data_IF_975182745149
#
_entry.id   IF_975182745149
#
_cell.length_a   1.000
_cell.length_b   1.000
_cell.length_c   1.000
_cell.angle_alpha   90.00
_cell.angle_beta   90.00
_cell.angle_gamma   90.00
#
_symmetry.space_group_name_H-M   'P 1'
#
loop_
_entity.id
_entity.type
_entity.pdbx_description
1 polymer ?
#
# COMPACT_ATOMS: atom_id res chain seq x y z
N UNK A 1 71.06 -19.68 30.00
CA UNK A 1 70.05 -18.60 29.28
C UNK A 1 69.04 -18.94 28.79
N UNK A 2 67.83 -18.39 29.43
CA UNK A 2 66.55 -19.13 28.81
C UNK A 2 65.56 -17.88 28.45
N UNK A 3 65.62 -17.88 27.13
CA UNK A 3 64.50 -17.01 26.41
C UNK A 3 63.10 -17.38 26.67
N UNK A 4 62.67 -16.38 27.37
CA UNK A 4 60.96 -16.98 26.89
C UNK A 4 60.74 -15.95 26.24
N UNK A 5 60.00 -16.71 25.32
CA UNK A 5 58.67 -16.24 24.68
C UNK A 5 57.01 -16.43 25.03
N UNK A 6 57.14 -15.01 24.88
CA UNK A 6 55.54 -14.49 25.22
C UNK A 6 54.53 -14.48 23.53
N UNK A 7 53.78 -15.17 24.21
CA UNK A 7 52.62 -15.82 22.91
C UNK A 7 51.51 -14.85 23.54
N UNK A 8 51.52 -13.71 22.91
CA UNK A 8 50.83 -12.74 22.92
C UNK A 8 49.66 -12.92 21.76
N UNK A 9 48.28 -13.91 22.37
CA UNK A 9 47.37 -14.59 21.62
C UNK A 9 46.59 -13.14 21.70
N UNK A 10 45.73 -12.58 20.02
CA UNK A 10 45.57 -11.38 19.97
C UNK A 10 44.28 -12.29 19.57
N UNK A 11 42.80 -11.52 20.62
CA UNK A 11 41.59 -12.51 20.75
C UNK A 11 40.66 -10.99 19.39
N UNK A 12 40.96 -11.53 18.09
CA UNK A 12 40.01 -10.86 17.04
C UNK A 12 38.49 -11.35 17.91
N UNK A 13 37.70 -9.89 18.77
CA UNK A 13 36.35 -10.08 18.71
C UNK A 13 35.80 -9.72 17.12
N UNK A 14 35.57 -10.53 16.84
CA UNK A 14 33.93 -10.20 15.24
C UNK A 14 32.95 -10.07 16.37
N UNK A 15 33.07 -8.43 16.26
CA UNK A 15 31.78 -8.03 16.73
C UNK A 15 30.99 -8.74 15.24
N UNK A 16 29.78 -9.18 15.13
CA UNK A 16 28.86 -9.61 14.54
C UNK A 16 27.54 -8.41 14.84
N UNK A 17 27.76 -7.10 14.35
CA UNK A 17 26.48 -6.07 14.23
C UNK A 17 25.14 -7.00 13.22
N UNK A 18 24.79 -7.78 14.28
CA UNK A 18 23.10 -7.98 13.41
C UNK A 18 22.54 -6.69 13.05
N UNK A 19 23.03 -6.22 11.32
CA UNK A 19 21.74 -5.23 10.86
C UNK A 19 20.94 -5.33 10.99
N UNK A 20 19.93 -5.47 11.87
CA UNK A 20 18.49 -5.43 12.18
C UNK A 20 17.91 -4.42 10.65
N UNK A 21 17.32 -5.46 9.60
CA UNK A 21 16.73 -4.86 8.78
C UNK A 21 15.92 -3.82 8.98
N UNK A 22 16.22 -2.87 9.00
CA UNK A 22 15.33 -1.74 9.18
C UNK A 22 13.91 -1.77 8.44
N UNK A 23 13.04 -2.29 9.00
CA UNK A 23 11.61 -2.53 8.32
C UNK A 23 10.89 -1.34 7.91
N UNK A 24 10.58 -1.19 6.32
CA UNK A 24 10.24 -0.15 5.89
C UNK A 24 8.99 0.19 6.39
N UNK A 25 9.03 1.57 6.92
CA UNK A 25 7.96 2.21 7.38
C UNK A 25 6.63 2.37 6.99
N UNK A 26 6.63 1.86 5.55
CA UNK A 26 5.61 1.25 4.38
C UNK A 26 5.02 0.23 4.95
N UNK A 27 5.34 -0.89 4.96
CA UNK A 27 5.28 -2.03 5.87
C UNK A 27 4.86 -2.36 7.53
N UNK A 28 4.16 -1.52 7.96
CA UNK A 28 4.37 -0.93 9.10
C UNK A 28 2.45 -0.54 9.64
N UNK A 29 1.88 -1.22 10.32
CA UNK A 29 0.31 -0.41 10.61
C UNK A 29 0.26 0.77 10.85
N UNK A 30 -0.67 1.63 10.42
CA UNK A 30 -0.73 3.52 11.16
C UNK A 30 -0.47 3.21 11.84
N UNK A 31 -0.69 5.12 12.80
CA UNK A 31 -0.54 4.87 14.29
C UNK A 31 -2.53 4.44 14.49
N UNK A 32 -2.32 3.59 15.84
CA UNK A 32 -3.67 3.69 16.30
C UNK A 32 -3.40 2.33 15.67
N UNK A 33 -3.06 1.78 14.73
CA UNK A 33 -3.54 0.13 14.74
C UNK A 33 -2.63 -0.81 14.97
N UNK A 34 -2.78 -1.51 15.28
CA UNK A 34 -1.70 -3.20 15.44
C UNK A 34 -1.82 -3.84 14.06
N UNK A 35 -2.40 -4.53 13.79
CA UNK A 35 -2.89 -4.70 12.55
C UNK A 35 -2.97 -4.27 11.20
N UNK A 36 -2.82 -3.99 9.86
CA UNK A 36 -3.23 -3.29 9.08
C UNK A 36 -3.17 -4.81 7.97
N UNK A 37 -4.10 -3.84 6.66
CA UNK A 37 -3.79 -4.61 5.63
C UNK A 37 -3.00 -3.32 4.65
N UNK A 38 -2.14 -3.45 3.53
CA UNK A 38 -1.29 -2.85 2.76
C UNK A 38 -1.83 -3.24 1.29
N UNK A 39 -1.63 -2.03 0.75
CA UNK A 39 -1.85 -2.67 -0.84
C UNK A 39 -1.44 -1.89 -1.37
N UNK A 40 -0.09 -2.32 -2.86
CA UNK A 40 0.04 -1.59 -3.86
C UNK A 40 -1.22 -1.81 -4.90
N UNK A 41 -1.96 -1.04 -5.56
CA UNK A 41 -2.93 -0.61 -6.39
C UNK A 41 -3.11 -0.56 -7.82
N UNK A 42 -3.56 -0.36 -8.64
CA UNK A 42 -3.73 0.16 -9.70
C UNK A 42 -4.51 0.16 -10.22
N UNK A 43 -5.80 1.57 -9.98
CA UNK A 43 -7.05 1.31 -10.65
C UNK A 43 -7.65 1.11 -12.01
N UNK A 44 -6.68 0.67 -13.11
CA UNK A 44 -7.22 -0.22 -13.89
C UNK A 44 -6.85 -1.40 -13.90
N UNK A 45 -6.48 -2.09 -13.06
CA UNK A 45 -5.80 -3.15 -12.62
C UNK A 45 -7.06 -4.14 -12.81
N UNK A 46 -7.35 -5.09 -14.00
CA UNK A 46 -8.56 -5.97 -13.53
C UNK A 46 -8.45 -6.47 -12.33
N UNK A 47 -6.91 -7.35 -12.23
CA UNK A 47 -7.05 -8.09 -10.72
C UNK A 47 -6.91 -7.15 -9.37
N UNK A 48 -6.74 -5.56 -9.34
CA UNK A 48 -7.07 -5.14 -8.32
C UNK A 48 -9.08 -4.79 -8.39
N UNK A 49 -8.96 -4.77 -9.60
CA UNK A 49 -11.13 -4.82 -9.29
C UNK A 49 -11.67 -6.07 -8.58
N UNK A 50 -11.24 -7.63 -8.63
CA UNK A 50 -11.13 -8.58 -8.38
C UNK A 50 -10.54 -8.43 -7.00
N UNK A 51 -9.91 -7.96 -6.21
CA UNK A 51 -9.12 -7.92 -4.89
C UNK A 51 -9.73 -7.36 -4.20
N UNK A 52 -10.28 -6.21 -4.55
CA UNK A 52 -10.77 -4.87 -3.84
C UNK A 52 -12.13 -5.73 -2.77
N UNK A 53 -13.24 -6.10 -3.50
CA UNK A 53 -14.06 -6.35 -2.37
C UNK A 53 -13.61 -7.71 -1.31
N UNK A 54 -12.59 -8.30 -1.46
CA UNK A 54 -12.41 -9.20 -0.33
C UNK A 54 -11.55 -8.05 0.52
N UNK A 55 -10.41 -7.06 0.14
CA UNK A 55 -9.96 -6.27 1.10
C UNK A 55 -10.64 -5.67 2.05
N UNK A 56 -11.94 -5.28 1.53
CA UNK A 56 -13.14 -4.49 2.19
C UNK A 56 -14.01 -5.23 2.76
N UNK A 57 -14.06 -6.35 2.99
CA UNK A 57 -14.98 -7.87 3.34
C UNK A 57 -13.91 -7.95 4.95
N UNK A 58 -12.72 -8.25 4.51
CA UNK A 58 -11.77 -8.59 5.91
C UNK A 58 -11.36 -6.93 6.50
N UNK A 59 -11.39 -6.14 5.63
CA UNK A 59 -10.98 -4.96 7.02
C UNK A 59 -12.09 -4.65 7.58
N UNK A 60 -13.29 -4.61 7.54
CA UNK A 60 -14.70 -4.73 8.27
C UNK A 60 -14.88 -5.75 9.29
N UNK A 61 -14.42 -6.51 9.03
CA UNK A 61 -14.91 -7.98 9.77
C UNK A 61 -14.05 -8.01 11.23
N UNK A 62 -12.34 -7.19 10.58
CA UNK A 62 -11.47 -7.66 11.43
C UNK A 62 -11.11 -6.26 12.23
N UNK A 63 -12.04 -5.02 11.45
CA UNK A 63 -12.17 -3.33 12.27
C UNK A 63 -10.83 -2.87 12.02
N UNK A 64 -10.05 -3.97 10.88
CA UNK A 64 -8.54 -3.39 10.48
C UNK A 64 -8.43 -2.46 9.29
N UNK A 65 -7.68 -1.07 9.76
CA UNK A 65 -7.60 -0.53 8.16
C UNK A 65 -6.86 -1.21 7.15
N UNK A 66 -6.96 -0.93 6.07
CA UNK A 66 -6.40 -0.73 4.64
C UNK A 66 -5.56 0.64 4.41
N UNK A 67 -4.31 0.62 3.87
CA UNK A 67 -3.22 1.18 3.70
C UNK A 67 -3.63 1.21 1.89
N UNK A 68 -3.40 2.03 1.24
CA UNK A 68 -3.43 2.24 0.12
C UNK A 68 -2.34 3.18 -0.63
N UNK A 69 -1.25 2.41 -1.17
CA UNK A 69 -0.10 3.10 -2.11
C UNK A 69 -0.92 2.90 -3.32
N UNK A 70 -0.54 4.19 -4.41
CA UNK A 70 -1.28 3.86 -5.69
C UNK A 70 0.30 3.81 -6.44
N UNK A 71 -0.04 2.75 -7.22
CA UNK A 71 1.10 1.93 -8.08
C UNK A 71 0.66 1.76 -9.67
N UNK A 72 0.34 2.93 -10.22
CA UNK A 72 -0.14 2.97 -11.49
C UNK A 72 0.86 2.50 -12.19
N UNK A 73 0.51 1.46 -13.22
CA UNK A 73 1.07 0.57 -14.48
C UNK A 73 1.42 1.37 -15.53
N UNK A 74 2.78 1.12 -15.81
CA UNK A 74 3.36 2.11 -17.27
C UNK A 74 2.11 1.69 -18.40
N UNK A 75 1.23 0.08 -17.95
CA UNK A 75 0.85 0.14 -19.76
C UNK A 75 -0.77 0.49 -19.96
N UNK A 76 -1.45 1.37 -18.32
CA UNK A 76 -2.48 1.76 -17.71
C UNK A 76 -2.36 2.65 -17.89
N UNK A 77 -3.54 3.34 -19.41
CA UNK A 77 -3.22 4.56 -19.36
C UNK A 77 -4.09 5.48 -18.90
N UNK A 78 -4.97 5.15 -18.18
CA UNK A 78 -6.10 6.29 -17.73
C UNK A 78 -5.51 6.33 -15.97
N UNK A 79 -4.94 5.10 -15.30
CA UNK A 79 -5.08 4.79 -14.25
C UNK A 79 -4.43 6.07 -13.36
N UNK A 80 -3.17 6.76 -13.66
CA UNK A 80 -2.46 7.76 -13.06
C UNK A 80 -3.58 8.90 -12.71
N UNK A 81 -3.94 9.03 -13.68
CA UNK A 81 -5.21 10.04 -14.01
C UNK A 81 -6.44 9.73 -12.67
N UNK A 82 -6.87 8.57 -12.72
CA UNK A 82 -7.81 7.89 -11.60
C UNK A 82 -7.13 8.28 -10.38
N UNK A 83 -5.84 7.82 -10.09
CA UNK A 83 -5.64 7.25 -8.55
C UNK A 83 -5.34 9.46 -8.25
N UNK A 84 -4.81 10.50 -9.11
CA UNK A 84 -5.32 11.67 -9.11
C UNK A 84 -6.08 12.45 -8.27
N UNK A 85 -7.28 11.68 -8.86
CA UNK A 85 -9.15 12.30 -8.56
C UNK A 85 -9.58 11.17 -7.18
N UNK A 86 -8.73 10.31 -7.17
CA UNK A 86 -9.03 9.51 -5.64
C UNK A 86 -8.23 10.33 -4.55
N UNK A 87 -7.12 10.86 -4.72
CA UNK A 87 -6.41 11.32 -3.81
C UNK A 87 -6.74 12.64 -3.26
N UNK A 88 -7.27 13.12 -4.60
CA UNK A 88 -8.61 14.61 -4.33
C UNK A 88 -10.02 13.90 -3.17
N UNK A 89 -10.66 13.06 -3.21
CA UNK A 89 -11.06 12.22 -2.70
C UNK A 89 -11.08 12.26 -1.38
N UNK A 90 -9.46 11.12 -1.08
CA UNK A 90 -9.20 11.39 0.08
C UNK A 90 -8.89 12.53 0.83
N UNK A 91 -8.19 13.50 0.45
CA UNK A 91 -8.02 14.59 1.10
C UNK A 91 -9.51 15.33 1.88
N UNK A 92 -10.75 15.05 1.49
CA UNK A 92 -12.10 15.33 1.68
C UNK A 92 -11.95 14.47 3.04
N UNK A 93 -11.98 13.42 2.94
CA UNK A 93 -12.10 11.86 3.80
C UNK A 93 -11.78 10.40 3.06
N UNK A 94 -11.11 9.58 4.44
CA UNK A 94 -10.83 8.55 3.99
C UNK A 94 -11.58 7.86 3.60
N UNK A 95 -12.78 7.98 3.72
CA UNK A 95 -14.41 7.53 3.18
C UNK A 95 -14.41 7.51 1.92
N UNK A 96 -14.59 8.57 1.50
CA UNK A 96 -14.74 8.88 0.19
C UNK A 96 -13.75 8.57 -0.69
N UNK A 97 -12.72 8.97 -0.33
CA UNK A 97 -11.75 8.19 -1.12
C UNK A 97 -11.89 6.67 -1.80
N UNK A 98 -11.74 6.34 -0.80
CA UNK A 98 -12.40 4.37 -0.86
C UNK A 98 -13.55 4.16 -1.25
N UNK A 99 -14.91 5.30 -1.15
CA UNK A 99 -15.77 4.78 -1.97
C UNK A 99 -15.31 5.23 -3.50
N UNK A 100 -14.62 6.36 -3.48
CA UNK A 100 -14.32 6.76 -5.09
C UNK A 100 -13.50 5.31 -5.57
N UNK A 101 -12.71 4.96 -5.23
CA UNK A 101 -11.97 3.54 -5.63
C UNK A 101 -12.91 2.74 -6.20
N UNK A 102 -13.58 2.51 -5.54
CA UNK A 102 -14.76 0.98 -5.42
C UNK A 102 -15.35 1.13 -6.11
N UNK A 103 -16.39 2.75 -6.64
CA UNK A 103 -17.10 2.75 -7.74
C UNK A 103 -16.17 3.23 -8.94
N UNK A 104 -14.94 3.45 -9.31
CA UNK A 104 -13.94 3.26 -10.63
C UNK A 104 -13.79 1.67 -10.23
N UNK A 105 -13.51 0.88 -9.77
CA UNK A 105 -13.66 -0.42 -10.08
C UNK A 105 -14.82 -1.05 -10.22
N UNK A 106 -16.03 -0.88 -9.86
CA UNK A 106 -17.05 -1.24 -10.82
C UNK A 106 -17.28 -0.90 -12.07
N UNK A 107 -17.13 0.02 -11.97
CA UNK A 107 -17.36 1.00 -13.67
C UNK A 107 -16.16 0.77 -14.26
N UNK A 108 -15.25 -0.09 -14.32
CA UNK A 108 -13.83 -0.16 -14.38
C UNK A 108 -13.85 -0.44 -16.24
N UNK A 109 -14.46 -1.45 -16.22
CA UNK A 109 -14.83 -2.11 -18.17
C UNK A 109 -15.05 -0.90 -18.82
N UNK A 110 -16.05 0.04 -18.28
CA UNK A 110 -16.77 1.24 -19.15
C UNK A 110 -15.36 2.42 -19.04
N UNK A 111 -14.51 2.86 -18.92
CA UNK A 111 -13.61 3.87 -18.32
C UNK A 111 -12.64 3.22 -19.59
N UNK A 112 -12.56 4.78 -20.19
CA UNK A 112 -11.74 4.99 -21.24
C UNK A 112 -11.02 6.61 -20.92
N UNK A 113 -9.59 6.28 -21.28
CA UNK A 113 -9.15 7.88 -20.83
C UNK A 113 -9.55 9.32 -20.86
N UNK A 114 -10.92 9.44 -22.25
CA UNK A 114 -11.81 10.42 -22.76
C UNK A 114 -12.90 10.09 -21.86
N UNK A 115 -13.76 9.34 -21.18
CA UNK A 115 -14.76 9.19 -20.39
C UNK A 115 -14.67 9.22 -18.90
N UNK A 116 -12.87 9.38 -18.43
CA UNK A 116 -12.71 8.48 -16.69
C UNK A 116 -13.35 10.17 -15.87
N UNK A 117 -12.77 11.20 -16.80
CA UNK A 117 -13.58 12.64 -15.55
C UNK A 117 -15.11 12.66 -15.66
N UNK A 118 -15.91 12.00 -16.95
CA UNK A 118 -17.42 12.11 -16.55
C UNK A 118 -17.78 11.00 -15.53
N UNK A 119 -16.90 10.05 -15.25
CA UNK A 119 -17.42 9.04 -14.00
C UNK A 119 -16.95 9.96 -12.34
N UNK A 120 -16.04 10.71 -12.47
CA UNK A 120 -15.46 11.39 -11.13
C UNK A 120 -16.57 12.26 -11.28
N UNK A 121 -16.88 13.20 -12.14
CA UNK A 121 -17.95 14.41 -11.92
C UNK A 121 -19.48 13.78 -11.65
N UNK A 122 -19.82 12.51 -11.88
CA UNK A 122 -21.22 11.69 -11.85
C UNK A 122 -20.84 11.16 -9.87
N UNK A 123 -19.59 10.73 -9.83
CA UNK A 123 -19.55 10.01 -8.18
C UNK A 123 -19.31 11.77 -7.55
N UNK A 124 -19.19 12.75 -7.73
CA UNK A 124 -18.87 13.95 -7.12
C UNK A 124 -20.31 14.52 -6.70
N UNK A 125 -21.01 14.43 -8.02
CA UNK A 125 -22.51 15.22 -8.00
C UNK A 125 -23.76 13.86 -7.08
N UNK A 126 -22.91 12.47 -6.91
CA UNK A 126 -23.58 11.94 -6.15
C UNK A 126 -23.41 12.37 -4.75
N UNK A 127 -22.30 12.22 -4.38
CA UNK A 127 -22.16 12.66 -3.07
C UNK A 127 -21.88 14.27 -2.64
N UNK A 128 -22.19 14.59 -3.53
CA UNK A 128 -23.16 16.74 -3.14
C UNK A 128 -21.55 17.37 -3.03
N UNK A 129 -20.16 16.59 -3.74
CA UNK A 129 -19.45 17.65 -3.47
C UNK A 129 -18.44 17.89 -4.68
N UNK A 130 -18.04 19.22 -4.67
CA UNK A 130 -17.35 20.04 -6.13
C UNK A 130 -16.38 19.36 -6.57
N UNK A 131 -15.86 19.17 -7.88
CA UNK A 131 -14.88 18.64 -8.34
C UNK A 131 -14.23 19.24 -9.24
N UNK A 132 -13.18 20.31 -8.68
CA UNK A 132 -12.49 21.02 -9.44
C UNK A 132 -12.26 20.93 -11.33
N UNK A 133 -12.32 21.71 -11.95
CA UNK A 133 -11.83 21.82 -13.62
C UNK A 133 -10.56 21.01 -13.82
N UNK A 134 -9.87 21.24 -13.09
CA UNK A 134 -8.08 21.20 -12.33
C UNK A 134 -8.18 20.67 -11.39
N UNK A 135 -7.72 19.52 -11.30
CA UNK A 135 -7.84 18.67 -9.85
C UNK A 135 -6.59 18.60 -9.02
N UNK A 136 -5.77 18.50 -9.92
CA UNK A 136 -4.14 18.83 -9.20
C UNK A 136 -3.70 20.21 -9.68
N UNK A 137 -3.76 21.57 -9.26
CA UNK A 137 -3.58 22.93 -10.15
C UNK A 137 -1.49 22.91 -9.91
N UNK A 138 -1.17 22.16 -8.65
CA UNK A 138 0.07 22.27 -7.77
C UNK A 138 0.85 21.16 -7.93
N UNK A 139 0.35 20.05 -8.85
CA UNK A 139 1.18 18.42 -8.79
C UNK A 139 1.09 18.03 -7.61
N UNK A 140 0.57 18.35 -6.39
CA UNK A 140 1.06 17.67 -5.21
C UNK A 140 0.33 16.25 -5.18
N UNK A 141 -0.77 16.19 -5.59
CA UNK A 141 -1.40 14.86 -5.68
C UNK A 141 -0.80 13.77 -6.37
N UNK A 142 -0.18 14.30 -7.62
CA UNK A 142 0.65 13.56 -8.70
C UNK A 142 1.88 13.41 -7.81
N UNK A 143 2.73 13.94 -7.18
CA UNK A 143 3.94 13.84 -6.55
C UNK A 143 3.85 13.19 -5.31
N UNK A 144 2.57 12.93 -4.04
CA UNK A 144 2.65 12.24 -3.52
C UNK A 144 1.91 10.23 -4.35
N UNK A 145 1.66 10.36 -5.42
CA UNK A 145 1.24 9.20 -6.36
C UNK A 145 2.89 8.31 -6.66
N UNK A 146 3.70 9.72 -7.36
CA UNK A 146 5.40 9.84 -7.32
C UNK A 146 5.57 9.11 -6.17
N UNK A 147 5.33 9.37 -5.11
CA UNK A 147 6.39 8.70 -4.08
C UNK A 147 5.93 7.37 -3.63
N UNK A 148 4.42 7.00 -3.48
CA UNK A 148 4.56 5.70 -3.58
C UNK A 148 4.92 4.54 -5.00
N UNK A 149 4.99 5.34 -6.05
CA UNK A 149 5.62 4.29 -7.35
C UNK A 149 7.09 3.82 -6.32
N UNK A 150 7.70 5.05 -6.12
CA UNK A 150 9.03 4.96 -5.38
C UNK A 150 9.34 4.18 -4.80
N UNK A 151 8.48 4.21 -3.40
CA UNK A 151 8.29 3.37 -2.44
C UNK A 151 7.74 1.75 -3.01
N UNK A 152 6.97 1.64 -3.53
CA UNK A 152 6.73 0.42 -4.34
C UNK A 152 8.11 0.00 -5.08
N UNK A 153 8.84 0.84 -5.19
CA UNK A 153 10.07 0.35 -6.27
C UNK A 153 10.94 -0.49 -5.35
N UNK A 154 10.97 0.65 -4.29
CA UNK A 154 11.99 0.14 -3.08
C UNK A 154 12.01 -0.99 -2.51
N UNK A 155 10.77 -1.32 -2.35
CA UNK A 155 10.00 -2.68 -1.30
C UNK A 155 9.83 -4.10 -2.49
N UNK A 156 10.50 -3.72 -4.13
CA UNK A 156 10.24 -4.34 -4.90
C UNK A 156 8.98 -5.02 -5.56
N UNK A 157 8.41 -4.10 -5.33
CA UNK A 157 6.70 -4.38 -6.17
C UNK A 157 6.58 -4.40 -7.55
N UNK A 158 6.32 -5.54 -8.21
CA UNK A 158 6.36 -6.15 -9.45
C UNK A 158 4.92 -5.84 -10.56
N UNK A 159 3.85 -6.27 -9.85
CA UNK A 159 3.18 -6.06 -10.16
C UNK A 159 1.60 -5.43 -9.10
N UNK A 160 0.52 -5.27 -9.49
CA UNK A 160 -0.64 -5.05 -8.89
C UNK A 160 -1.69 -6.08 -9.11
N UNK A 161 -2.52 -6.25 -7.77
CA UNK A 161 -2.67 -5.55 -6.62
C UNK A 161 -1.39 -6.77 -6.11
N UNK A 162 -0.41 -5.78 -5.26
CA UNK A 162 0.29 -6.81 -4.10
C UNK A 162 0.05 -6.14 -2.99
N UNK A 163 -0.65 -6.74 -1.53
CA UNK A 163 -1.02 -7.19 -0.38
C UNK A 163 -0.30 -7.60 0.25
N UNK A 164 -0.11 -6.35 1.41
CA UNK A 164 0.68 -7.25 3.00
C UNK A 164 -0.57 -7.07 3.63
N UNK A 165 -0.56 -7.70 5.28
CA UNK A 165 -0.99 -7.97 5.97
C UNK A 165 0.09 -7.57 7.44
N UNK A 166 0.33 -6.47 7.39
CA UNK A 166 1.46 -5.75 8.46
C UNK A 166 0.67 -5.12 10.30
N UNK A 167 2.17 -6.10 11.22
CA UNK A 167 1.60 -5.60 12.15
C UNK A 167 2.73 -5.21 13.18
N UNK A 168 2.15 -4.89 13.89
CA UNK A 168 3.08 -3.77 14.93
C UNK A 168 3.70 -4.68 16.62
N UNK A 169 2.85 -5.62 16.67
CA UNK A 169 3.31 -7.19 17.66
C UNK A 169 3.78 -8.00 17.29
N UNK A 170 4.14 -8.15 16.14
CA UNK A 170 4.91 -9.47 15.85
C UNK A 170 6.61 -9.45 15.62
N UNK A 171 6.90 -9.34 16.67
CA UNK A 171 8.58 -9.75 16.58
C UNK A 171 9.33 -10.82 15.48
N UNK A 172 9.99 -10.37 14.31
CA UNK A 172 10.85 -10.99 13.45
C UNK A 172 10.30 -10.56 11.94
N UNK A 173 9.17 -10.52 11.97
CA UNK A 173 8.78 -10.65 10.53
C UNK A 173 7.49 -9.41 10.51
N UNK A 174 7.30 -8.00 10.34
CA UNK A 174 6.14 -7.72 11.07
C UNK A 174 5.23 -7.16 10.04
N UNK A 175 5.39 -7.84 8.53
CA UNK A 175 4.63 -7.89 7.40
C UNK A 175 4.87 -9.62 6.92
N UNK A 176 3.85 -9.98 6.27
CA UNK A 176 3.71 -10.89 5.11
C UNK A 176 2.63 -11.04 4.13
N UNK A 177 3.20 -11.27 2.90
CA UNK A 177 2.61 -11.00 1.43
C UNK A 177 1.80 -11.96 1.35
N UNK A 178 0.76 -11.72 1.16
CA UNK A 178 -0.70 -12.74 0.64
C UNK A 178 -0.35 -12.78 -1.00
N UNK A 179 -0.29 -13.64 -1.02
CA UNK A 179 0.77 -14.40 -2.36
C UNK A 179 -0.77 -15.21 -2.55
N UNK A 180 -1.38 -15.56 -1.71
CA UNK A 180 -3.12 -16.34 -2.10
C UNK A 180 -4.39 -15.72 -1.31
N UNK A 181 -4.64 -14.84 -2.21
CA UNK A 181 -5.70 -14.42 -1.80
C UNK A 181 -7.14 -14.70 -0.59
N UNK A 182 -7.20 -16.10 -0.85
CA UNK A 182 -7.75 -17.22 -0.33
C UNK A 182 -7.51 -17.26 1.20
N UNK A 183 -6.22 -16.75 1.40
CA UNK A 183 -5.48 -16.80 3.01
C UNK A 183 -5.52 -15.69 3.82
N UNK A 184 -6.21 -14.85 3.11
CA UNK A 184 -6.03 -13.24 3.77
C UNK A 184 -6.67 -13.54 5.27
N UNK A 185 -7.82 -14.08 5.55
CA UNK A 185 -8.56 -14.24 6.96
C UNK A 185 -7.59 -15.14 7.68
N UNK A 186 -7.03 -16.15 7.17
CA UNK A 186 -6.30 -16.83 7.95
C UNK A 186 -5.15 -15.76 8.13
N UNK A 187 -4.01 -15.04 7.72
CA UNK A 187 -2.94 -14.44 7.67
C UNK A 187 -3.36 -13.16 8.89
N UNK A 188 -4.28 -12.77 8.81
CA UNK A 188 -4.98 -12.08 9.83
C UNK A 188 -4.97 -11.97 10.55
N UNK A 189 -5.92 -13.30 11.08
CA UNK A 189 -5.69 -14.14 12.46
C UNK A 189 -4.48 -14.54 12.97
N UNK A 190 -3.51 -15.06 12.21
CA UNK A 190 -1.66 -15.14 12.37
C UNK A 190 -1.40 -13.79 13.33
N UNK A 191 -1.76 -12.83 12.41
CA UNK A 191 -0.90 -11.63 12.86
C UNK A 191 -1.62 -10.59 13.93
N UNK A 192 -2.97 -11.30 14.04
CA UNK A 192 -3.95 -10.19 15.30
C UNK A 192 -2.73 -11.33 16.59
N UNK A 193 -2.58 -12.76 16.94
CA UNK A 193 -2.83 -13.29 18.32
C UNK A 193 -1.10 -12.88 18.30
N UNK A 194 -0.15 -12.67 17.50
CA UNK A 194 0.90 -12.46 18.11
C UNK A 194 1.60 -11.05 18.36
#
# INVERSE_FOLDING_TARGET
>A
MKKNGSIVAFLLLLAFAAFAQEVNPALRPPKGANVAIVVFEDLQCPDCRRAAPLLEEASKTYKIPIVVHDFPLPMHNWSFQAAVIARYFDARSKQMGREFRNYIYEHQPEITPDNLRQFADKFAQEHKVELPFVVDPQGKLAAEIGADKELGQRVGIEHTPTIYVVSNKRQGKPFVEVADRSQLFQLIDAMKQD
#
